data_IF_261203121171
#
_entry.id   IF_261203121171
#
_cell.length_a   1.000
_cell.length_b   1.000
_cell.length_c   1.000
_cell.angle_alpha   90.00
_cell.angle_beta   90.00
_cell.angle_gamma   90.00
#
_symmetry.space_group_name_H-M   'P 1'
#
loop_
_entity.id
_entity.type
_entity.pdbx_description
1 polymer ?
#
# COMPACT_ATOMS: atom_id res chain seq x y z
N UNK A 1 -11.99 -19.11 -62.30
CA UNK A 1 -12.09 -17.95 -62.68
C UNK A 1 -11.71 -16.98 -61.33
N UNK A 2 -9.99 -16.84 -61.32
CA UNK A 2 -9.37 -14.76 -61.37
C UNK A 2 -10.47 -14.22 -60.95
N UNK A 3 -10.26 -13.46 -59.75
CA UNK A 3 -9.69 -11.90 -59.59
C UNK A 3 -8.86 -11.77 -58.21
N UNK A 4 -7.89 -11.23 -58.91
CA UNK A 4 -6.97 -10.43 -57.87
C UNK A 4 -7.06 -9.34 -57.56
N UNK A 5 -7.24 -8.36 -56.72
CA UNK A 5 -7.32 -6.87 -56.39
C UNK A 5 -5.88 -6.79 -55.72
N UNK A 6 -5.19 -5.80 -56.03
CA UNK A 6 -4.33 -5.02 -55.05
C UNK A 6 -4.90 -3.98 -54.45
N UNK A 7 -4.34 -3.98 -53.20
CA UNK A 7 -4.52 -2.49 -52.64
C UNK A 7 -3.54 -1.84 -51.80
N UNK A 8 -2.86 -0.94 -52.45
CA UNK A 8 -2.08 0.11 -51.84
C UNK A 8 -1.88 0.62 -50.39
N UNK A 9 -0.46 1.05 -50.09
CA UNK A 9 -0.24 1.53 -48.65
C UNK A 9 -0.69 2.62 -48.64
N UNK A 10 -0.92 3.42 -47.72
CA UNK A 10 -1.43 4.83 -47.92
C UNK A 10 -0.39 5.33 -46.15
N UNK A 11 0.75 5.18 -46.03
CA UNK A 11 1.45 5.53 -44.90
C UNK A 11 1.07 7.22 -44.84
N UNK A 12 0.51 7.57 -43.75
CA UNK A 12 0.39 9.17 -43.42
C UNK A 12 1.49 9.30 -42.37
N UNK A 13 2.69 9.80 -42.32
CA UNK A 13 3.40 10.43 -41.14
C UNK A 13 3.21 11.58 -40.85
N UNK A 14 1.85 11.98 -40.00
CA UNK A 14 1.82 12.95 -39.38
C UNK A 14 2.41 13.47 -38.17
N UNK A 15 3.71 14.26 -38.72
CA UNK A 15 4.61 15.12 -37.75
C UNK A 15 3.96 15.81 -36.49
N UNK A 16 4.05 15.20 -35.58
CA UNK A 16 3.64 16.51 -34.37
C UNK A 16 5.30 17.16 -34.17
N UNK A 17 4.68 18.55 -34.42
CA UNK A 17 5.67 19.07 -33.55
C UNK A 17 5.84 19.51 -32.27
N UNK A 18 6.24 19.34 -31.72
CA UNK A 18 6.47 19.51 -29.97
C UNK A 18 6.79 21.28 -30.41
N UNK A 19 5.93 22.32 -29.90
CA UNK A 19 5.97 23.28 -29.18
C UNK A 19 5.89 23.30 -28.19
N UNK A 20 7.42 23.35 -27.46
CA UNK A 20 7.94 23.78 -26.16
C UNK A 20 7.89 25.05 -26.04
N UNK A 21 6.70 25.41 -25.20
CA UNK A 21 6.53 26.64 -24.06
C UNK A 21 6.83 26.19 -23.39
N UNK A 22 7.55 27.34 -23.09
CA UNK A 22 9.23 27.44 -21.87
C UNK A 22 8.29 28.34 -21.34
N UNK A 23 7.10 27.58 -19.74
CA UNK A 23 6.86 27.71 -19.16
C UNK A 23 7.38 27.96 -17.79
N UNK A 24 8.49 28.84 -17.87
CA UNK A 24 9.12 29.15 -16.40
C UNK A 24 8.35 29.00 -15.24
N UNK A 25 8.77 27.63 -14.07
CA UNK A 25 8.53 27.25 -12.98
C UNK A 25 8.47 28.30 -11.80
N UNK A 26 7.29 29.08 -12.09
CA UNK A 26 7.17 29.71 -10.69
C UNK A 26 6.08 29.42 -9.59
N UNK A 27 6.33 28.18 -9.34
CA UNK A 27 5.26 27.39 -8.26
C UNK A 27 6.39 26.47 -7.44
N UNK A 28 6.86 27.86 -6.25
CA UNK A 28 7.16 27.49 -5.31
C UNK A 28 6.16 27.18 -4.05
N UNK A 29 5.44 26.25 -4.18
CA UNK A 29 4.98 25.51 -3.03
C UNK A 29 5.87 24.66 -2.49
N UNK A 30 5.70 24.68 -1.27
CA UNK A 30 6.15 24.44 0.06
C UNK A 30 5.96 23.16 0.28
N UNK A 31 6.80 22.45 -0.69
CA UNK A 31 6.68 20.96 -0.02
C UNK A 31 7.21 20.75 0.96
N UNK A 32 5.70 20.41 1.80
CA UNK A 32 5.42 19.74 2.68
C UNK A 32 5.56 18.27 3.05
N UNK A 33 6.82 18.25 2.92
CA UNK A 33 7.67 16.88 3.77
C UNK A 33 6.92 16.57 4.86
N UNK A 34 5.58 16.24 5.05
CA UNK A 34 5.24 15.52 6.02
C UNK A 34 6.18 14.25 6.35
N UNK A 35 7.12 14.24 7.78
CA UNK A 35 8.31 13.62 7.92
C UNK A 35 7.40 12.63 8.26
N UNK A 36 7.50 11.30 8.28
CA UNK A 36 6.76 10.54 8.38
C UNK A 36 7.51 9.81 9.57
N UNK A 37 6.45 10.07 11.06
CA UNK A 37 6.97 10.32 12.10
C UNK A 37 6.83 8.68 12.45
N UNK A 38 8.34 8.34 12.99
CA UNK A 38 8.55 6.58 12.79
C UNK A 38 7.78 6.36 13.68
N UNK A 39 6.85 5.75 14.10
CA UNK A 39 6.15 5.06 15.65
C UNK A 39 6.95 4.53 16.33
N UNK A 40 7.64 4.82 17.78
CA UNK A 40 7.86 4.37 18.96
C UNK A 40 6.65 4.33 20.14
N UNK A 41 7.73 3.17 21.08
CA UNK A 41 7.28 2.28 22.14
C UNK A 41 7.15 1.39 22.39
N UNK A 42 6.23 0.36 22.95
CA UNK A 42 6.29 -1.07 24.02
C UNK A 42 5.88 -1.61 22.70
N UNK A 43 6.30 -3.05 22.31
CA UNK A 43 5.88 -4.15 21.80
C UNK A 43 4.17 -4.22 21.71
N UNK A 44 3.48 -3.87 22.55
CA UNK A 44 1.70 -4.11 22.90
C UNK A 44 1.83 -2.92 22.16
N UNK A 45 1.70 -1.84 22.39
CA UNK A 45 1.81 -0.15 21.70
C UNK A 45 1.71 0.03 20.13
N UNK A 46 2.68 -0.83 19.44
CA UNK A 46 3.14 -0.78 18.55
C UNK A 46 1.86 -2.13 17.88
N UNK A 47 1.49 -3.20 18.19
CA UNK A 47 0.74 -3.96 18.01
C UNK A 47 -0.66 -3.51 17.82
N UNK A 48 -0.60 -2.59 18.56
CA UNK A 48 -2.37 -1.82 18.92
C UNK A 48 -2.58 -0.94 17.70
N UNK A 49 -1.25 -0.18 17.63
CA UNK A 49 -1.04 0.40 16.48
C UNK A 49 -1.32 -0.09 15.05
N UNK A 50 -0.56 -1.18 14.84
CA UNK A 50 -0.60 -2.07 13.54
C UNK A 50 -2.16 -2.16 13.54
N UNK A 51 -2.59 -2.57 14.88
CA UNK A 51 -4.31 -3.51 14.97
C UNK A 51 -5.47 -1.99 14.19
N UNK A 52 -5.21 -1.07 14.96
CA UNK A 52 -5.80 0.15 14.65
C UNK A 52 -5.63 0.58 13.29
N UNK A 53 -4.47 0.11 12.81
CA UNK A 53 -4.37 0.67 11.35
C UNK A 53 -4.74 -0.38 10.26
N UNK A 54 -5.14 -1.60 10.28
CA UNK A 54 -5.69 -2.98 10.00
C UNK A 54 -7.14 -2.22 9.82
N UNK A 55 -7.65 -1.99 10.87
CA UNK A 55 -8.88 -1.47 11.15
C UNK A 55 -9.61 -0.45 10.09
N UNK A 56 -8.18 0.17 10.04
CA UNK A 56 -8.59 1.66 8.93
C UNK A 56 -9.16 1.38 7.70
N UNK A 57 -8.05 0.46 7.45
CA UNK A 57 -7.84 -0.08 6.06
C UNK A 57 -9.10 -0.98 5.86
N UNK A 58 -9.54 -1.92 6.57
CA UNK A 58 -11.06 -2.17 6.26
C UNK A 58 -12.20 -1.37 6.13
N UNK A 59 -12.15 -0.23 6.74
CA UNK A 59 -13.06 0.88 7.05
C UNK A 59 -13.30 1.39 5.39
N UNK A 60 -12.07 1.87 5.04
CA UNK A 60 -11.81 2.49 3.95
C UNK A 60 -12.34 1.91 2.41
N UNK A 61 -11.71 0.78 2.61
CA UNK A 61 -12.00 -0.35 1.81
C UNK A 61 -13.49 -0.59 1.54
N UNK A 62 -14.23 -0.87 2.39
CA UNK A 62 -15.26 -0.42 2.55
C UNK A 62 -16.89 0.19 2.22
N UNK A 63 -15.54 1.52 2.29
CA UNK A 63 -16.26 3.23 2.16
C UNK A 63 -15.79 3.37 0.60
N UNK A 64 -14.53 2.43 -0.21
CA UNK A 64 -14.24 2.75 -1.67
C UNK A 64 -13.31 3.83 -1.33
N UNK A 65 -12.39 4.25 -0.59
CA UNK A 65 -11.79 5.38 -0.16
C UNK A 65 -10.38 5.16 -0.29
N UNK A 66 -10.06 4.72 -1.51
CA UNK A 66 -8.63 4.13 -1.65
C UNK A 66 -7.39 4.84 -0.99
N UNK A 67 -7.82 6.09 -0.93
CA UNK A 67 -6.71 7.39 -0.09
C UNK A 67 -6.35 7.02 0.88
N UNK A 68 -7.53 7.00 1.89
CA UNK A 68 -7.80 6.50 3.37
C UNK A 68 -6.98 5.26 3.55
N UNK A 69 -7.44 3.67 2.75
CA UNK A 69 -6.90 3.05 2.70
C UNK A 69 -5.35 3.08 2.72
N UNK A 70 -4.88 3.34 1.22
CA UNK A 70 -3.34 3.61 1.53
C UNK A 70 -2.06 4.15 2.42
N UNK A 71 -2.79 5.20 3.20
CA UNK A 71 -2.46 6.47 3.83
C UNK A 71 -2.58 5.85 5.53
N UNK A 72 -3.90 4.35 5.91
CA UNK A 72 -3.78 3.77 6.70
C UNK A 72 -2.60 2.16 6.77
N UNK A 73 -2.39 2.14 5.16
CA UNK A 73 -1.23 1.21 5.21
C UNK A 73 -0.09 1.67 5.28
N UNK A 74 0.46 2.67 5.20
CA UNK A 74 1.54 3.30 5.20
C UNK A 74 1.92 3.41 6.98
N UNK A 75 0.53 3.61 7.72
CA UNK A 75 1.00 3.51 9.14
C UNK A 75 1.55 2.01 9.56
N UNK A 76 0.33 1.13 9.32
CA UNK A 76 0.69 -0.09 9.47
C UNK A 76 1.80 -0.95 9.17
N UNK A 77 2.96 -0.22 8.23
CA UNK A 77 3.92 -0.48 7.82
C UNK A 77 5.04 -0.02 8.13
N UNK A 78 4.88 1.41 8.83
CA UNK A 78 5.76 1.75 9.73
C UNK A 78 5.63 1.37 10.95
N UNK A 79 4.88 1.08 11.79
CA UNK A 79 4.81 0.29 13.02
C UNK A 79 4.95 -1.03 12.90
N UNK A 80 5.30 -1.60 11.36
CA UNK A 80 5.64 -3.17 11.18
C UNK A 80 7.66 -2.73 11.26
N UNK A 81 7.68 -1.70 10.31
CA UNK A 81 9.42 -1.97 10.27
C UNK A 81 9.57 -1.37 11.48
N UNK A 82 9.06 -0.94 12.80
CA UNK A 82 9.77 -1.13 14.20
C UNK A 82 9.75 -2.03 15.29
N UNK A 83 8.41 -3.10 15.02
CA UNK A 83 8.42 -4.42 15.27
C UNK A 83 9.16 -5.41 14.90
N UNK A 84 9.43 -5.60 13.29
CA UNK A 84 9.87 -6.54 13.00
C UNK A 84 10.98 -7.09 13.47
N UNK A 85 12.19 -6.30 14.13
CA UNK A 85 13.59 -6.70 14.48
C UNK A 85 13.00 -7.40 16.00
N UNK A 86 12.25 -6.81 16.44
CA UNK A 86 12.01 -7.52 17.53
C UNK A 86 11.32 -8.74 18.48
N UNK A 87 10.02 -8.67 17.12
CA UNK A 87 9.57 -9.95 17.14
C UNK A 87 10.79 -11.30 16.53
N UNK A 88 11.24 -10.76 15.43
CA UNK A 88 11.99 -11.88 15.27
C UNK A 88 13.52 -12.08 16.05
N UNK A 89 13.73 -11.09 17.02
CA UNK A 89 14.81 -11.79 18.64
C UNK A 89 13.84 -12.32 19.60
N UNK A 90 12.40 -12.50 19.60
CA UNK A 90 11.97 -13.25 20.15
C UNK A 90 11.83 -15.00 18.75
N UNK A 91 10.73 -14.71 18.62
CA UNK A 91 11.02 -15.96 17.65
C UNK A 91 10.52 -15.39 16.06
N UNK A 92 11.47 -16.42 15.13
CA UNK A 92 11.44 -16.08 13.97
C UNK A 92 9.61 -16.53 13.50
N UNK A 93 9.13 -17.55 13.92
CA UNK A 93 7.75 -18.08 13.63
C UNK A 93 6.94 -16.95 14.08
N UNK A 94 6.89 -16.13 15.02
CA UNK A 94 6.22 -14.74 15.40
C UNK A 94 6.62 -13.29 14.13
N UNK A 95 7.75 -13.68 13.80
CA UNK A 95 8.20 -12.39 12.82
C UNK A 95 7.34 -12.96 11.87
N UNK A 96 7.45 -13.68 11.28
CA UNK A 96 7.01 -14.67 9.83
C UNK A 96 5.42 -15.05 9.86
N UNK A 97 4.76 -15.16 10.92
CA UNK A 97 3.25 -14.76 10.87
C UNK A 97 2.79 -13.13 10.74
N UNK A 98 3.30 -12.40 11.42
CA UNK A 98 2.95 -11.17 11.54
C UNK A 98 3.39 -10.62 10.22
N UNK A 99 4.77 -10.87 9.43
CA UNK A 99 4.66 -10.43 8.30
C UNK A 99 3.85 -10.66 6.81
N UNK A 100 3.12 -12.25 7.37
CA UNK A 100 2.11 -12.11 6.40
C UNK A 100 1.06 -11.20 6.16
N UNK A 101 0.88 -10.73 7.89
CA UNK A 101 -0.41 -10.37 8.34
C UNK A 101 -0.26 -8.36 7.37
N UNK A 102 0.73 -8.62 6.99
CA UNK A 102 1.27 -7.10 6.70
C UNK A 102 0.62 -6.84 4.86
N UNK A 103 1.52 -8.29 4.57
CA UNK A 103 1.34 -8.49 3.09
C UNK A 103 0.33 -8.82 2.61
N UNK A 104 -0.96 -9.13 3.63
CA UNK A 104 -2.52 -9.52 3.70
C UNK A 104 -2.97 -8.29 3.20
N UNK A 105 -2.71 -7.43 4.07
CA UNK A 105 -3.14 -5.76 4.37
C UNK A 105 -2.79 -5.07 2.98
N UNK A 106 -1.38 -5.08 3.01
CA UNK A 106 -1.29 -4.79 1.22
C UNK A 106 -1.75 -5.08 0.13
N UNK A 107 -1.82 -6.59 0.14
CA UNK A 107 -2.72 -7.30 -1.03
C UNK A 107 -3.89 -6.56 -0.88
N UNK A 108 -4.96 -6.59 0.03
CA UNK A 108 -6.17 -6.23 0.06
C UNK A 108 -6.32 -4.72 -0.14
N UNK A 109 -5.53 -3.39 0.30
CA UNK A 109 -5.02 -2.07 -0.61
C UNK A 109 -4.94 -2.31 -1.73
N UNK A 110 -4.17 -2.77 -2.56
CA UNK A 110 -4.11 -2.95 -4.02
C UNK A 110 -4.55 -3.17 -4.80
N UNK A 111 -5.40 -4.37 -4.44
CA UNK A 111 -6.35 -5.18 -5.13
C UNK A 111 -8.07 -4.95 -4.83
N UNK A 112 -7.71 -3.81 -4.04
CA UNK A 112 -9.68 -3.33 -3.34
C UNK A 112 -10.29 -4.44 -2.82
N UNK A 113 -10.00 -5.47 -1.57
CA UNK A 113 -10.32 -6.52 -1.40
C UNK A 113 -11.16 -6.31 0.37
N UNK A 114 -11.88 -5.93 0.50
CA UNK A 114 -12.03 -5.68 2.09
C UNK A 114 -12.22 -7.26 2.89
N UNK A 115 -12.48 -7.96 2.15
CA UNK A 115 -12.90 -9.32 2.72
C UNK A 115 -11.16 -9.65 3.27
N UNK A 116 -10.45 -9.53 2.49
CA UNK A 116 -8.77 -9.63 2.73
C UNK A 116 -8.49 -8.99 3.90
N UNK A 117 -8.75 -7.55 4.28
CA UNK A 117 -8.30 -7.05 5.05
C UNK A 117 -9.08 -7.37 6.76
N UNK A 118 -10.10 -7.86 6.67
CA UNK A 118 -10.95 -8.31 7.78
C UNK A 118 -10.56 -9.62 8.30
N UNK A 119 -9.53 -10.56 7.10
CA UNK A 119 -8.74 -11.52 7.12
C UNK A 119 -7.54 -11.29 8.18
N UNK A 120 -6.96 -10.37 7.60
CA UNK A 120 -5.45 -9.77 8.19
C UNK A 120 -6.24 -9.54 9.97
N UNK A 121 -6.99 -8.77 9.85
CA UNK A 121 -7.86 -8.30 11.35
C UNK A 121 -7.84 -9.29 12.18
N UNK A 122 -8.67 -10.33 11.95
CA UNK A 122 -8.59 -11.83 12.71
C UNK A 122 -7.32 -12.52 13.37
N UNK A 123 -6.79 -12.51 12.38
CA UNK A 123 -5.39 -13.04 11.97
C UNK A 123 -4.35 -12.65 12.98
N UNK A 124 -4.49 -10.90 13.56
CA UNK A 124 -3.90 -10.43 14.13
C UNK A 124 -4.59 -10.26 15.31
N UNK A 125 -5.68 -10.63 16.10
CA UNK A 125 -6.19 -11.07 17.40
C UNK A 125 -5.65 -12.41 17.57
N UNK A 126 -5.37 -13.82 16.78
CA UNK A 126 -4.86 -14.33 17.39
C UNK A 126 -3.50 -14.73 17.50
N UNK A 127 -2.44 -13.59 16.59
CA UNK A 127 -1.37 -13.50 16.98
C UNK A 127 -0.71 -12.50 18.09
N UNK A 128 -1.58 -11.93 18.56
CA UNK A 128 -1.75 -11.35 20.16
C UNK A 128 -1.89 -12.07 21.35
N UNK A 129 -2.84 -12.79 20.98
CA UNK A 129 -2.92 -14.03 22.15
C UNK A 129 -1.75 -15.07 22.02
N UNK A 130 -1.34 -15.05 21.38
CA UNK A 130 0.01 -15.73 21.69
C UNK A 130 1.19 -15.24 21.58
N UNK A 131 1.32 -13.55 22.04
CA UNK A 131 2.34 -13.35 22.59
C UNK A 131 2.00 -12.84 24.16
N UNK A 132 0.85 -13.03 24.55
CA UNK A 132 0.75 -13.58 25.93
C UNK A 132 1.10 -14.26 27.07
N UNK A 133 2.41 -14.52 27.66
CA UNK A 133 3.13 -15.18 28.22
C UNK A 133 2.22 -16.37 29.40
#
# INVERSE_FOLDING_TARGET
MRRAIPLLAALVVSGCATTIVDVAPTSTAPDTTVAATVPSGSDDELMELLGASMGRIAEALGERDRSAARSALADAQAAWRVLEPRLLARSAQLEEDAQRLVDLAATAVERNRPADADKAMRFLSLLRESLVP
#
